data_IF_361639593740
#
_entry.id   IF_361639593740
#
_cell.length_a   1.000
_cell.length_b   1.000
_cell.length_c   1.000
_cell.angle_alpha   90.00
_cell.angle_beta   90.00
_cell.angle_gamma   90.00
#
_symmetry.space_group_name_H-M   'P 1'
#
loop_
_entity.id
_entity.type
_entity.pdbx_description
1 polymer ?
#
# COMPACT_ATOMS: atom_id res chain seq x y z
N UNK A 1 -25.47 39.32 5.07
CA UNK A 1 -24.56 38.87 4.61
C UNK A 1 -23.75 37.62 5.90
N UNK A 2 -24.29 38.28 7.13
CA UNK A 2 -23.83 37.19 8.18
C UNK A 2 -24.16 35.64 7.97
N UNK A 3 -25.34 35.44 7.50
CA UNK A 3 -26.24 33.78 7.44
C UNK A 3 -24.98 33.33 6.65
N UNK A 4 -24.90 33.91 5.37
CA UNK A 4 -23.95 33.44 4.38
C UNK A 4 -22.97 33.07 4.62
N UNK A 5 -21.83 33.75 5.55
CA UNK A 5 -20.90 33.37 6.02
C UNK A 5 -20.92 32.54 7.16
N UNK A 6 -21.93 32.47 7.75
CA UNK A 6 -22.18 30.72 9.02
C UNK A 6 -21.59 29.68 8.10
N UNK A 7 -22.91 29.96 7.05
CA UNK A 7 -23.12 28.73 6.13
C UNK A 7 -21.54 28.66 5.74
N UNK A 8 -20.77 29.38 4.79
CA UNK A 8 -19.02 29.04 4.70
C UNK A 8 -18.03 28.55 5.47
N UNK A 9 -18.49 29.04 6.92
CA UNK A 9 -17.05 28.56 7.52
C UNK A 9 -18.02 27.07 7.84
N UNK A 10 -18.97 26.74 8.30
CA UNK A 10 -19.45 25.50 8.58
C UNK A 10 -19.06 24.29 7.57
N UNK A 11 -18.79 24.86 6.09
CA UNK A 11 -18.49 23.77 5.11
C UNK A 11 -17.51 24.11 5.03
N UNK A 12 -16.31 25.08 5.16
CA UNK A 12 -15.09 25.02 5.46
C UNK A 12 -14.20 23.84 6.50
N UNK A 13 -15.09 23.81 7.80
CA UNK A 13 -14.91 23.00 8.93
C UNK A 13 -15.25 21.82 8.57
N UNK A 14 -16.27 21.44 7.89
CA UNK A 14 -16.36 20.13 7.45
C UNK A 14 -15.52 19.50 6.62
N UNK A 15 -15.03 20.11 5.19
CA UNK A 15 -13.70 20.16 5.21
C UNK A 15 -12.73 19.25 5.44
N UNK A 16 -12.49 20.03 6.36
CA UNK A 16 -11.18 19.86 7.57
C UNK A 16 -10.99 18.57 7.94
N UNK A 17 -12.33 18.12 8.65
CA UNK A 17 -12.77 17.25 9.85
C UNK A 17 -12.70 15.89 8.72
N UNK A 18 -12.65 16.23 7.44
CA UNK A 18 -12.65 14.92 6.04
C UNK A 18 -11.46 14.70 5.86
N UNK A 19 -10.09 15.57 6.08
CA UNK A 19 -8.67 15.38 5.86
C UNK A 19 -7.70 14.95 6.97
N UNK A 20 -8.79 14.88 8.28
CA UNK A 20 -7.66 14.24 9.68
C UNK A 20 -7.20 13.10 9.16
N UNK A 21 -7.70 12.41 8.29
CA UNK A 21 -7.55 10.63 8.28
C UNK A 21 -6.01 10.27 7.25
N UNK A 22 -5.53 11.76 7.06
CA UNK A 22 -4.18 11.24 6.67
C UNK A 22 -2.83 11.05 7.32
N UNK A 23 -2.90 9.95 7.45
CA UNK A 23 -1.66 9.89 8.59
C UNK A 23 -0.14 9.18 7.74
N UNK A 24 1.03 9.91 8.21
CA UNK A 24 1.71 9.42 7.18
C UNK A 24 2.93 8.20 7.75
N UNK A 25 2.70 6.80 7.14
CA UNK A 25 3.34 5.52 7.91
C UNK A 25 4.19 5.61 7.27
N UNK A 26 5.53 5.45 8.57
CA UNK A 26 7.08 5.19 7.80
C UNK A 26 6.52 3.37 7.13
N UNK A 27 7.60 3.03 5.45
CA UNK A 27 7.44 1.85 4.98
C UNK A 27 7.66 0.62 6.21
N UNK A 28 8.69 0.69 6.93
CA UNK A 28 8.67 -0.35 7.89
C UNK A 28 8.03 -1.00 9.20
N UNK A 29 7.01 0.04 9.23
CA UNK A 29 5.37 -0.21 10.26
C UNK A 29 4.88 -1.25 9.64
N UNK A 30 4.91 -1.29 8.31
CA UNK A 30 4.46 -2.16 7.45
C UNK A 30 4.36 -3.85 7.98
N UNK A 31 5.54 -3.95 8.68
CA UNK A 31 6.07 -5.80 9.39
C UNK A 31 4.35 -6.06 10.56
N UNK A 32 4.11 -4.54 11.43
CA UNK A 32 2.92 -4.46 12.12
C UNK A 32 1.45 -4.67 12.06
N UNK A 33 1.33 -3.48 10.72
CA UNK A 33 0.01 -3.13 10.38
C UNK A 33 -0.31 -3.91 9.78
N UNK A 34 0.50 -4.62 8.48
CA UNK A 34 -0.14 -5.46 7.55
C UNK A 34 -0.83 -6.30 7.90
N UNK A 35 -2.25 -6.81 7.83
CA UNK A 35 -2.74 -8.33 7.81
C UNK A 35 -2.07 -9.51 6.93
N UNK A 36 -2.38 -10.58 6.98
CA UNK A 36 -1.79 -11.59 6.39
C UNK A 36 -2.64 -11.50 4.78
N UNK A 37 -3.90 -10.74 5.05
CA UNK A 37 -4.53 -10.33 3.58
C UNK A 37 -4.55 -9.37 2.77
N UNK A 38 -3.23 -8.66 3.23
CA UNK A 38 -3.09 -7.33 2.46
C UNK A 38 -1.44 -7.76 2.14
N UNK A 39 -1.25 -9.10 1.98
CA UNK A 39 0.01 -9.28 1.29
C UNK A 39 0.13 -9.27 0.06
N UNK A 40 0.76 -8.65 -0.89
CA UNK A 40 1.25 -8.64 -2.48
C UNK A 40 1.15 -9.72 -3.26
N UNK A 41 1.79 -10.98 -2.68
CA UNK A 41 1.55 -12.41 -2.96
C UNK A 41 0.60 -13.42 -1.99
N UNK A 42 0.02 -14.19 -1.91
CA UNK A 42 -0.86 -14.98 -1.13
C UNK A 42 -0.17 -16.35 -0.93
N UNK A 43 0.33 -16.67 -1.79
CA UNK A 43 1.01 -18.15 -2.04
C UNK A 43 2.22 -18.27 -2.52
N UNK A 44 3.57 -17.16 -2.05
CA UNK A 44 4.79 -17.29 -2.56
C UNK A 44 5.51 -18.53 -2.94
N UNK A 45 5.19 -19.39 -2.54
CA UNK A 45 5.97 -20.81 -3.13
C UNK A 45 5.59 -20.80 -4.26
N UNK A 46 4.37 -20.76 -4.62
CA UNK A 46 3.48 -21.45 -5.92
C UNK A 46 4.27 -20.11 -7.13
N UNK A 47 4.14 -18.70 -6.20
CA UNK A 47 4.99 -17.54 -7.44
C UNK A 47 6.32 -17.94 -7.76
N UNK A 48 7.05 -18.28 -6.83
CA UNK A 48 8.58 -18.40 -7.08
C UNK A 48 8.58 -19.86 -8.14
N UNK A 49 8.14 -20.66 -7.73
CA UNK A 49 7.88 -22.16 -9.11
C UNK A 49 7.49 -21.47 -10.20
N UNK A 50 6.46 -20.80 -10.36
CA UNK A 50 6.32 -20.61 -11.63
C UNK A 50 7.06 -19.29 -12.02
N UNK A 51 7.79 -18.27 -11.34
CA UNK A 51 8.41 -17.55 -11.93
C UNK A 51 9.78 -18.05 -12.10
N UNK A 52 10.33 -19.09 -11.70
CA UNK A 52 11.27 -20.25 -12.13
C UNK A 52 10.76 -20.74 -13.76
N UNK A 53 9.53 -21.11 -13.68
CA UNK A 53 9.48 -21.63 -15.32
C UNK A 53 9.34 -20.31 -16.08
N UNK A 54 8.97 -19.22 -16.07
CA UNK A 54 8.93 -17.96 -16.89
C UNK A 54 10.32 -17.47 -17.17
N UNK A 55 11.05 -17.20 -15.86
CA UNK A 55 12.46 -17.08 -16.46
C UNK A 55 13.19 -18.02 -17.05
N UNK A 56 13.43 -19.50 -16.71
CA UNK A 56 13.62 -20.49 -18.00
C UNK A 56 13.22 -20.62 -19.70
N UNK A 57 11.86 -20.22 -19.38
CA UNK A 57 11.14 -19.85 -20.93
C UNK A 57 11.84 -18.60 -21.78
N UNK A 58 11.80 -17.87 -20.93
CA UNK A 58 11.47 -16.29 -21.75
C UNK A 58 13.06 -15.89 -21.62
N UNK A 59 13.76 -15.90 -21.69
CA UNK A 59 15.20 -15.49 -20.99
C UNK A 59 15.03 -14.09 -20.45
N UNK A 60 14.16 -13.77 -19.61
CA UNK A 60 13.36 -12.03 -19.50
C UNK A 60 13.60 -12.47 -18.23
N UNK A 61 14.77 -11.51 -18.03
CA UNK A 61 15.30 -10.65 -16.19
C UNK A 61 13.96 -10.28 -15.53
N UNK A 62 13.45 -10.82 -14.36
CA UNK A 62 12.73 -10.46 -14.11
C UNK A 62 12.36 -8.76 -13.76
N UNK A 63 11.49 -8.25 -13.83
CA UNK A 63 10.77 -6.86 -13.76
C UNK A 63 10.20 -6.92 -12.13
N UNK A 64 10.47 -8.22 -11.70
CA UNK A 64 9.97 -8.50 -10.23
C UNK A 64 10.78 -7.37 -9.20
N UNK A 65 10.78 -5.86 -9.50
CA UNK A 65 10.79 -5.04 -8.28
C UNK A 65 9.31 -5.12 -7.04
N UNK A 66 9.12 -6.00 -6.78
CA UNK A 66 8.39 -6.70 -6.14
C UNK A 66 8.62 -6.76 -4.49
N UNK A 67 10.12 -6.05 -4.12
CA UNK A 67 10.45 -5.28 -2.42
C UNK A 67 9.80 -4.70 -2.13
N UNK A 68 8.64 -4.59 -2.82
CA UNK A 68 7.76 -3.69 -1.63
C UNK A 68 7.05 -4.59 -0.39
N UNK A 69 7.43 -5.42 -0.19
CA UNK A 69 7.48 -5.81 1.54
C UNK A 69 8.61 -5.47 2.46
N UNK A 70 8.80 -4.64 3.33
CA UNK A 70 9.93 -4.18 3.42
C UNK A 70 9.98 -5.85 5.27
N UNK A 71 9.78 -6.97 4.92
CA UNK A 71 10.58 -7.80 5.28
C UNK A 71 11.65 -8.28 5.23
N UNK A 72 12.65 -8.48 6.25
CA UNK A 72 13.62 -9.14 6.25
C UNK A 72 13.79 -10.25 5.26
N UNK A 73 14.28 -10.18 4.12
CA UNK A 73 14.38 -11.35 3.15
C UNK A 73 14.49 -12.70 3.47
N UNK A 74 14.04 -13.00 4.45
CA UNK A 74 14.17 -14.77 4.68
C UNK A 74 13.16 -15.10 3.82
N UNK A 75 13.89 -15.76 2.72
CA UNK A 75 13.17 -17.01 2.30
C UNK A 75 13.14 -18.36 2.70
#
# INVERSE_FOLDING_TARGET
>A
MKLKQLFLFGFAGLIFLMLSGCANVAAWERGYLAKPQMAVEPNPLQHHIQLHNYFSREAAASTHSADGGGGCGCY
#
